data_IF_009555967653
#
_entry.id   IF_009555967653
#
_cell.length_a   1.000
_cell.length_b   1.000
_cell.length_c   1.000
_cell.angle_alpha   90.00
_cell.angle_beta   90.00
_cell.angle_gamma   90.00
#
_symmetry.space_group_name_H-M   'P 1'
#
loop_
_entity.id
_entity.type
_entity.pdbx_description
1 polymer ?
#
# COMPACT_ATOMS: atom_id res chain seq x y z
N UNK A 1 -45.31 -3.78 8.04
CA UNK A 1 -44.41 -2.44 7.96
C UNK A 1 -43.18 -2.47 8.70
N UNK A 2 -42.89 -3.65 10.00
CA UNK A 2 -41.65 -3.95 10.64
C UNK A 2 -40.39 -4.53 9.12
N UNK A 3 -40.95 -4.95 8.66
CA UNK A 3 -40.53 -6.29 8.20
C UNK A 3 -39.25 -5.22 6.93
N UNK A 4 -40.25 -4.46 6.52
CA UNK A 4 -38.97 -3.62 5.59
C UNK A 4 -37.95 -2.58 5.85
N UNK A 5 -38.86 -2.22 7.26
CA UNK A 5 -37.90 -1.19 8.23
C UNK A 5 -36.26 -2.61 8.37
N UNK A 6 -36.55 -3.16 8.67
CA UNK A 6 -35.28 -3.84 9.32
C UNK A 6 -34.62 -4.65 8.33
N UNK A 7 -34.96 -4.65 7.00
CA UNK A 7 -34.36 -4.97 5.37
C UNK A 7 -33.43 -3.94 5.02
N UNK A 8 -34.24 -2.47 5.19
CA UNK A 8 -33.72 -1.32 5.03
C UNK A 8 -32.50 -0.82 6.11
N UNK A 9 -32.57 -1.31 6.66
CA UNK A 9 -31.25 -1.20 8.18
C UNK A 9 -30.28 -1.97 7.25
N UNK A 10 -30.87 -3.00 7.35
CA UNK A 10 -29.06 -4.25 6.92
C UNK A 10 -28.86 -3.94 5.70
N UNK A 11 -29.42 -3.15 4.82
CA UNK A 11 -28.66 -2.33 3.23
C UNK A 11 -27.56 -1.84 3.62
N UNK A 12 -28.16 -0.83 4.32
CA UNK A 12 -27.57 -0.17 4.69
C UNK A 12 -26.01 -0.26 5.26
N UNK A 13 -26.11 -1.25 6.62
CA UNK A 13 -24.96 -1.66 7.33
C UNK A 13 -23.60 -2.52 6.28
N UNK A 14 -24.19 -2.81 4.87
CA UNK A 14 -23.53 -3.90 4.14
C UNK A 14 -22.83 -2.94 2.93
N UNK A 15 -23.28 -1.47 3.29
CA UNK A 15 -22.75 -0.78 2.17
C UNK A 15 -21.59 0.22 2.82
N UNK A 16 -21.11 0.19 3.94
CA UNK A 16 -19.77 0.48 4.49
C UNK A 16 -18.61 -0.20 3.14
N UNK A 17 -17.69 0.57 2.59
CA UNK A 17 -16.86 0.56 1.85
C UNK A 17 -15.87 0.14 3.30
N UNK A 18 -15.77 -1.10 2.85
CA UNK A 18 -14.26 -1.41 3.94
C UNK A 18 -13.06 -0.51 3.56
N UNK A 19 -12.89 0.21 3.92
CA UNK A 19 -11.86 1.38 4.41
C UNK A 19 -10.66 0.04 4.99
N UNK A 20 -10.31 -0.61 4.25
CA UNK A 20 -9.23 -1.28 4.59
C UNK A 20 -7.71 -0.62 4.18
N UNK A 21 -7.62 -0.11 5.39
CA UNK A 21 -6.18 0.27 5.02
C UNK A 21 -4.99 -0.78 4.72
N UNK A 22 -5.27 -1.05 3.49
CA UNK A 22 -4.07 -1.47 2.92
C UNK A 22 -3.12 -0.95 3.18
N UNK A 23 -1.95 -1.78 3.89
CA UNK A 23 -0.61 -1.29 4.06
C UNK A 23 0.39 -1.26 3.14
N UNK A 24 0.77 -0.04 2.38
CA UNK A 24 1.24 0.23 1.31
C UNK A 24 2.89 0.33 1.47
N UNK A 25 3.73 0.16 0.64
CA UNK A 25 4.81 -0.22 0.51
C UNK A 25 5.66 0.59 -0.70
N UNK A 26 6.68 1.55 -0.14
CA UNK A 26 7.16 2.52 -0.73
C UNK A 26 8.45 1.74 -0.83
N UNK A 27 8.77 1.99 -2.51
CA UNK A 27 10.53 1.89 -3.51
C UNK A 27 11.21 2.75 -3.04
N UNK A 28 12.03 3.05 -2.11
CA UNK A 28 13.09 3.94 -2.11
C UNK A 28 14.26 3.43 -2.44
N UNK A 29 14.96 4.67 -3.53
CA UNK A 29 16.40 4.61 -4.15
C UNK A 29 16.54 5.63 -3.99
N UNK A 30 18.42 5.15 -3.67
CA UNK A 30 19.68 5.91 -2.94
C UNK A 30 20.60 6.47 -4.29
N UNK A 31 20.28 7.32 -5.63
CA UNK A 31 21.20 7.18 -6.57
C UNK A 31 22.83 7.42 -6.11
N UNK A 32 23.22 7.97 -4.83
CA UNK A 32 24.36 7.96 -4.18
C UNK A 32 24.49 8.05 -3.19
N UNK A 33 25.69 7.95 -2.88
CA UNK A 33 26.03 7.48 -1.38
C UNK A 33 25.38 9.00 -0.20
N UNK A 34 25.82 9.87 -0.82
CA UNK A 34 25.63 11.28 -0.03
C UNK A 34 24.23 11.63 -0.76
N UNK A 35 23.43 11.20 -1.65
CA UNK A 35 22.66 11.82 -1.70
C UNK A 35 21.12 11.42 -0.96
N UNK A 36 20.07 12.25 -1.42
CA UNK A 36 18.60 11.72 -0.54
C UNK A 36 17.98 10.68 -0.77
N UNK A 37 17.17 9.82 -0.41
CA UNK A 37 16.05 8.94 -0.80
C UNK A 37 15.47 9.12 -1.39
N UNK A 38 14.99 8.89 -3.02
CA UNK A 38 13.88 9.13 -3.81
C UNK A 38 12.95 7.98 -3.67
N UNK A 39 11.49 8.21 -3.77
CA UNK A 39 10.31 7.26 -3.23
C UNK A 39 10.19 7.09 -4.90
N UNK A 40 9.90 5.92 -5.14
CA UNK A 40 9.45 5.26 -6.48
C UNK A 40 8.04 6.06 -6.53
N UNK A 41 7.22 6.66 -7.45
CA UNK A 41 5.96 7.56 -7.45
C UNK A 41 4.64 6.64 -7.46
N UNK A 42 4.89 4.96 -7.46
CA UNK A 42 3.44 4.13 -7.21
C UNK A 42 4.04 3.22 -6.26
N UNK A 43 3.30 2.98 -5.15
CA UNK A 43 2.92 2.32 -3.85
C UNK A 43 2.99 0.84 -4.55
N UNK A 44 3.65 -0.27 -3.66
CA UNK A 44 2.98 -1.15 -3.82
C UNK A 44 1.80 -1.90 -2.57
N UNK A 45 0.83 -2.31 -3.06
CA UNK A 45 0.01 -3.04 -1.96
C UNK A 45 0.62 -3.81 -1.39
N UNK A 46 1.99 -4.73 -1.61
CA UNK A 46 2.20 -6.04 -1.06
C UNK A 46 3.93 -5.85 -1.01
N UNK A 47 4.24 -5.89 0.03
CA UNK A 47 6.01 -6.12 1.11
C UNK A 47 6.16 -7.20 -0.43
N UNK A 48 6.13 -8.15 -0.72
CA UNK A 48 6.44 -9.07 -1.61
C UNK A 48 7.15 -8.27 -3.08
N UNK A 49 5.97 -7.33 -2.93
CA UNK A 49 5.77 -6.68 -4.72
C UNK A 49 7.12 -6.00 -4.94
N UNK A 50 7.04 -5.49 -4.11
CA UNK A 50 8.34 -4.25 -3.65
C UNK A 50 9.51 -4.31 -3.34
N UNK A 51 9.72 -5.31 -2.81
CA UNK A 51 11.24 -7.00 -2.64
C UNK A 51 11.32 -7.10 -3.89
N UNK A 52 10.45 -8.02 -4.83
CA UNK A 52 10.78 -8.29 -6.20
C UNK A 52 11.34 -7.20 -7.33
N UNK A 53 10.10 -5.98 -6.93
CA UNK A 53 10.65 -4.88 -7.64
C UNK A 53 12.52 -4.39 -7.37
N UNK A 54 12.88 -4.60 -6.14
CA UNK A 54 13.87 -4.40 -5.55
C UNK A 54 15.19 -5.00 -6.08
N UNK A 55 14.98 -6.16 -6.56
CA UNK A 55 15.71 -7.25 -7.02
C UNK A 55 16.20 -6.97 -8.07
N UNK A 56 15.99 -6.30 -8.83
CA UNK A 56 16.51 -5.46 -10.09
C UNK A 56 18.07 -5.53 -10.35
N UNK A 57 17.89 -4.02 -11.32
CA UNK A 57 19.75 -3.70 -11.28
C UNK A 57 20.27 -2.77 -10.01
N UNK A 58 19.78 -2.57 -8.51
CA UNK A 58 20.38 -2.12 -7.52
C UNK A 58 21.42 -2.97 -6.74
N UNK A 59 22.15 -2.19 -6.76
CA UNK A 59 23.48 -2.28 -5.88
C UNK A 59 22.58 -2.89 -4.13
N UNK A 60 23.12 -3.84 -3.72
CA UNK A 60 22.87 -4.00 -2.28
C UNK A 60 22.92 -2.92 -1.57
N UNK A 61 21.73 -2.08 -0.96
CA UNK A 61 22.12 -0.99 0.07
C UNK A 61 21.68 0.03 -0.46
N UNK A 62 21.58 0.42 -1.98
CA UNK A 62 20.38 1.24 -2.87
C UNK A 62 19.39 1.54 -2.64
N UNK A 63 18.73 0.43 -2.33
CA UNK A 63 16.92 0.34 -2.09
C UNK A 63 16.54 -0.36 -1.03
N UNK A 64 16.02 0.18 -0.81
CA UNK A 64 14.94 -0.37 0.37
C UNK A 64 13.45 -0.22 0.00
N UNK A 65 12.61 -0.93 0.55
CA UNK A 65 11.12 -0.92 0.27
C UNK A 65 10.59 -0.63 2.03
N UNK A 66 9.84 0.04 2.34
CA UNK A 66 9.46 0.62 3.44
C UNK A 66 8.01 0.77 3.89
N UNK A 67 7.13 0.81 4.66
CA UNK A 67 5.34 0.70 4.65
C UNK A 67 5.73 2.34 4.97
N UNK A 68 4.60 2.54 4.19
CA UNK A 68 4.31 4.32 4.38
C UNK A 68 3.25 4.79 4.45
N UNK A 69 1.88 3.76 4.71
CA UNK A 69 0.67 4.07 5.36
C UNK A 69 0.33 2.98 6.41
#
# INVERSE_FOLDING_TARGET
>A
MKKAMTLLILINLLSFPSVVFSKEFSLFIKPCKSCEWLSYHVPFRLKEQCEIARQGIFIKGMTKCLETS
#
